data_IF_677172598952
#
_entry.id   IF_677172598952
#
_cell.length_a   1.000
_cell.length_b   1.000
_cell.length_c   1.000
_cell.angle_alpha   90.00
_cell.angle_beta   90.00
_cell.angle_gamma   90.00
#
_symmetry.space_group_name_H-M   'P 1'
#
loop_
_entity.id
_entity.type
_entity.pdbx_description
1 polymer ?
#
# COMPACT_ATOMS: atom_id res chain seq x y z
N UNK A 1 -68.45 -47.74 63.36
CA UNK A 1 -68.42 -47.24 62.37
C UNK A 1 -67.47 -45.91 61.63
N UNK A 2 -66.18 -46.86 61.52
CA UNK A 2 -64.78 -45.75 61.02
C UNK A 2 -64.76 -45.31 59.85
N UNK A 3 -64.70 -44.10 59.51
CA UNK A 3 -64.50 -43.73 58.52
C UNK A 3 -62.61 -43.22 57.96
N UNK A 4 -62.28 -43.94 56.66
CA UNK A 4 -61.21 -43.82 56.52
C UNK A 4 -61.40 -42.54 55.46
N UNK A 5 -60.61 -41.81 55.80
CA UNK A 5 -59.82 -40.72 55.09
C UNK A 5 -58.86 -40.68 53.84
N UNK A 6 -59.22 -41.01 52.50
CA UNK A 6 -57.64 -41.67 51.75
C UNK A 6 -57.28 -40.41 51.50
N UNK A 7 -56.06 -39.08 52.03
CA UNK A 7 -55.37 -38.05 51.54
C UNK A 7 -54.72 -38.92 49.68
N UNK A 8 -55.09 -38.05 49.20
CA UNK A 8 -54.21 -38.24 47.44
C UNK A 8 -53.11 -37.28 47.52
N UNK A 9 -52.31 -37.58 47.06
CA UNK A 9 -50.77 -36.36 46.75
C UNK A 9 -51.03 -36.21 45.34
N UNK A 10 -51.25 -34.60 45.84
CA UNK A 10 -51.24 -33.70 44.66
C UNK A 10 -49.71 -33.51 44.29
N UNK A 11 -49.53 -34.23 42.92
CA UNK A 11 -47.97 -34.31 42.61
C UNK A 11 -47.90 -32.95 41.67
N UNK A 12 -46.88 -31.70 42.10
CA UNK A 12 -46.98 -30.93 41.81
C UNK A 12 -45.44 -30.90 40.58
N UNK A 13 -46.09 -30.78 39.22
CA UNK A 13 -45.33 -30.81 38.27
C UNK A 13 -44.59 -29.41 38.45
N UNK A 14 -43.28 -29.74 38.47
CA UNK A 14 -42.09 -28.25 38.08
C UNK A 14 -42.09 -28.22 36.44
N UNK A 15 -42.60 -27.64 35.90
CA UNK A 15 -42.34 -27.53 34.72
C UNK A 15 -40.70 -26.90 34.36
N UNK A 16 -39.87 -27.48 33.83
CA UNK A 16 -38.37 -27.26 33.99
C UNK A 16 -38.50 -26.30 32.21
N UNK A 17 -38.45 -25.00 32.87
CA UNK A 17 -38.37 -24.27 31.18
C UNK A 17 -36.83 -24.47 30.99
N UNK A 18 -36.49 -25.13 30.02
CA UNK A 18 -35.06 -25.59 29.15
C UNK A 18 -34.83 -23.90 28.55
N UNK A 19 -33.58 -23.33 28.92
CA UNK A 19 -33.02 -22.30 28.30
C UNK A 19 -32.74 -22.65 26.75
N UNK A 20 -33.50 -21.80 25.59
CA UNK A 20 -33.72 -21.81 24.38
C UNK A 20 -32.17 -21.44 24.14
N UNK A 21 -31.38 -22.11 23.82
CA UNK A 21 -29.97 -21.60 23.10
C UNK A 21 -30.32 -20.94 21.37
N UNK A 22 -30.20 -19.37 21.34
CA UNK A 22 -30.41 -19.22 20.36
C UNK A 22 -28.86 -19.33 19.02
N UNK A 23 -29.31 -20.42 17.99
CA UNK A 23 -27.89 -20.16 17.24
C UNK A 23 -27.72 -19.24 16.58
N UNK A 24 -26.55 -19.21 16.40
CA UNK A 24 -25.77 -18.13 15.44
C UNK A 24 -25.07 -19.16 14.13
N UNK A 25 -25.83 -18.32 12.73
CA UNK A 25 -24.70 -19.01 11.32
C UNK A 25 -24.23 -17.74 11.08
N UNK A 26 -22.67 -18.24 11.09
CA UNK A 26 -21.76 -17.60 10.17
C UNK A 26 -21.69 -17.30 9.02
N UNK A 27 -21.51 -16.93 8.21
CA UNK A 27 -21.20 -17.22 6.95
C UNK A 27 -20.19 -16.33 6.21
N UNK A 28 -18.86 -16.40 5.24
CA UNK A 28 -18.27 -15.80 4.83
C UNK A 28 -18.22 -15.75 3.18
N UNK A 29 -18.32 -14.66 2.96
CA UNK A 29 -18.27 -14.75 1.03
C UNK A 29 -17.50 -13.37 0.94
N UNK A 30 -16.59 -13.31 -0.38
CA UNK A 30 -15.06 -12.76 -0.69
C UNK A 30 -16.12 -12.12 -1.81
N UNK A 31 -15.98 -10.90 -2.29
CA UNK A 31 -16.13 -10.30 -2.88
C UNK A 31 -14.99 -9.16 -3.89
N UNK A 32 -14.47 -9.22 -5.27
CA UNK A 32 -13.64 -8.61 -6.14
C UNK A 32 -14.14 -7.87 -7.21
N UNK A 33 -13.68 -6.69 -7.48
CA UNK A 33 -14.06 -5.91 -8.29
C UNK A 33 -12.67 -5.06 -9.34
N UNK A 34 -12.57 -5.32 -10.59
CA UNK A 34 -11.45 -4.75 -11.00
C UNK A 34 -11.78 -3.50 -12.00
N UNK A 35 -10.38 -2.10 -10.93
CA UNK A 35 -10.45 -0.93 -11.58
C UNK A 35 -9.31 -0.43 -12.39
N UNK A 36 -9.54 0.20 -13.21
CA UNK A 36 -8.33 0.93 -13.88
C UNK A 36 -7.56 1.95 -12.97
N UNK A 37 -6.93 2.28 -12.88
CA UNK A 37 -5.64 2.66 -11.84
C UNK A 37 -5.92 4.47 -12.32
N UNK A 38 -6.08 5.79 -11.15
CA UNK A 38 -6.55 6.98 -11.43
C UNK A 38 -5.20 7.55 -11.18
N UNK A 39 -4.13 6.96 -10.13
CA UNK A 39 -2.88 7.95 -9.90
C UNK A 39 -2.02 6.33 -9.86
N UNK A 40 -0.96 7.61 -9.90
CA UNK A 40 0.54 6.53 -9.97
C UNK A 40 1.31 7.35 -8.65
N UNK A 41 2.62 6.37 -8.06
CA UNK A 41 3.12 6.77 -7.48
C UNK A 41 4.64 6.59 -7.89
N UNK A 42 5.72 7.49 -8.05
CA UNK A 42 7.42 6.93 -8.21
C UNK A 42 8.22 7.36 -7.35
N UNK A 43 9.21 6.98 -7.24
CA UNK A 43 10.06 7.28 -6.68
C UNK A 43 11.21 8.00 -7.35
N UNK A 44 11.76 9.30 -7.00
CA UNK A 44 13.10 9.84 -8.26
C UNK A 44 13.68 10.07 -6.86
N UNK A 45 15.11 10.29 -7.75
CA UNK A 45 16.12 10.90 -6.87
C UNK A 45 17.45 11.19 -7.43
N UNK A 46 17.93 11.95 -6.58
CA UNK A 46 19.62 12.33 -6.99
C UNK A 46 20.83 11.49 -6.24
N UNK A 47 21.81 10.80 -6.79
CA UNK A 47 22.96 10.19 -6.28
C UNK A 47 23.73 11.71 -6.49
N UNK A 48 24.80 11.64 -5.65
CA UNK A 48 25.73 12.81 -6.14
C UNK A 48 27.28 12.44 -5.28
N UNK A 49 28.41 12.40 -5.88
CA UNK A 49 29.60 12.53 -5.16
C UNK A 49 30.30 13.21 -4.71
N UNK A 50 31.31 13.53 -4.14
CA UNK A 50 32.59 14.67 -3.54
C UNK A 50 33.53 14.06 -3.08
N UNK A 51 34.92 14.53 -2.91
CA UNK A 51 35.57 14.64 -2.40
C UNK A 51 35.36 14.65 -1.02
N UNK A 52 34.70 15.68 -0.51
CA UNK A 52 34.59 15.95 0.70
C UNK A 52 33.01 15.81 0.79
N UNK A 53 32.08 15.08 2.31
CA UNK A 53 30.85 15.28 2.31
C UNK A 53 30.23 16.49 2.49
N UNK A 54 30.92 17.46 2.09
CA UNK A 54 30.68 18.85 2.49
C UNK A 54 30.11 19.06 0.47
N UNK A 55 30.90 18.69 0.03
CA UNK A 55 31.23 19.02 -1.94
C UNK A 55 29.62 17.94 -2.35
N UNK A 56 29.66 16.96 -1.64
CA UNK A 56 28.65 15.97 -2.16
C UNK A 56 27.07 16.25 -1.68
N UNK A 57 27.39 16.92 -0.68
CA UNK A 57 25.99 17.35 -0.23
C UNK A 57 25.36 18.70 -1.15
N UNK A 58 26.62 19.48 -1.17
CA UNK A 58 25.67 21.04 -1.80
C UNK A 58 25.73 20.83 -3.56
N UNK A 59 26.33 19.54 -4.02
CA UNK A 59 26.36 18.97 -5.30
C UNK A 59 24.57 18.46 -5.11
N UNK A 60 24.26 17.72 -4.19
CA UNK A 60 23.11 17.14 -3.94
C UNK A 60 21.79 18.02 -4.31
N UNK A 61 22.02 19.16 -3.26
CA UNK A 61 21.34 19.83 -2.57
C UNK A 61 20.76 20.55 -4.03
N UNK A 62 21.82 21.22 -4.57
CA UNK A 62 21.46 22.02 -5.86
C UNK A 62 20.61 21.45 -7.15
N UNK A 63 20.73 19.79 -7.54
CA UNK A 63 20.29 19.18 -7.66
C UNK A 63 18.92 18.54 -7.75
N UNK A 64 18.74 18.20 -6.48
CA UNK A 64 17.24 18.15 -5.94
C UNK A 64 16.37 19.41 -5.61
N UNK A 65 17.15 20.80 -5.99
CA UNK A 65 16.02 21.41 -6.08
C UNK A 65 15.87 22.03 -7.53
N UNK A 66 16.36 21.88 -8.33
CA UNK A 66 16.17 21.43 -9.88
C UNK A 66 15.12 20.21 -10.50
N UNK A 67 15.17 19.28 -9.47
CA UNK A 67 14.09 18.22 -9.67
C UNK A 67 12.82 18.71 -9.07
N UNK A 68 12.72 19.58 -7.87
CA UNK A 68 11.56 19.42 -7.60
C UNK A 68 10.95 20.48 -7.86
N UNK A 69 11.96 21.81 -7.97
CA UNK A 69 11.30 22.51 -8.94
C UNK A 69 10.13 22.39 -11.00
N UNK A 70 11.43 21.40 -11.34
CA UNK A 70 10.51 20.92 -12.24
C UNK A 70 9.09 20.16 -12.30
N UNK A 71 9.49 19.12 -11.12
CA UNK A 71 8.45 18.38 -10.56
C UNK A 71 6.91 19.42 -10.80
N UNK A 72 7.25 20.40 -10.11
CA UNK A 72 6.32 21.50 -9.67
C UNK A 72 5.61 22.26 -11.40
N UNK A 73 6.42 22.26 -11.68
CA UNK A 73 6.22 23.05 -13.28
C UNK A 73 5.55 22.05 -13.98
N UNK A 74 5.68 20.78 -13.94
CA UNK A 74 4.90 19.98 -14.67
C UNK A 74 3.83 19.04 -14.01
N UNK A 75 3.29 20.01 -13.01
CA UNK A 75 1.89 20.44 -12.34
C UNK A 75 1.39 19.26 -11.38
N UNK A 76 2.42 18.77 -10.97
CA UNK A 76 2.98 18.25 -9.46
C UNK A 76 2.99 19.13 -8.51
N UNK A 77 1.92 18.86 -7.62
CA UNK A 77 1.28 19.92 -6.73
C UNK A 77 2.11 19.77 -5.20
N UNK A 78 2.86 20.39 -4.17
CA UNK A 78 3.32 20.06 -3.72
C UNK A 78 3.45 19.49 -2.41
N UNK A 79 1.99 18.98 -2.00
CA UNK A 79 1.47 18.14 -1.38
C UNK A 79 1.90 16.69 -1.98
N UNK A 80 2.13 16.57 -2.95
CA UNK A 80 2.18 14.82 -3.42
C UNK A 80 3.55 14.69 -3.48
N UNK A 81 5.02 16.08 -3.40
CA UNK A 81 6.05 15.71 -3.77
C UNK A 81 6.03 15.57 -2.01
N UNK A 82 7.18 14.08 -1.83
CA UNK A 82 7.26 13.88 -0.52
C UNK A 82 8.90 13.16 0.15
N UNK A 83 9.65 13.82 0.45
CA UNK A 83 11.34 13.68 0.56
C UNK A 83 11.06 11.91 1.12
N UNK A 84 11.63 11.34 0.96
CA UNK A 84 11.17 9.60 0.93
C UNK A 84 12.46 8.89 1.56
N UNK A 85 13.86 9.52 1.50
CA UNK A 85 15.02 8.97 1.58
C UNK A 85 15.69 10.02 1.15
N UNK A 86 16.98 10.07 2.67
CA UNK A 86 18.35 10.76 2.54
C UNK A 86 19.29 9.71 3.27
N UNK A 87 20.74 9.91 2.52
CA UNK A 87 22.07 9.33 3.12
C UNK A 87 23.26 9.81 2.54
N UNK A 88 24.07 10.11 4.01
CA UNK A 88 25.67 10.48 3.56
C UNK A 88 26.60 9.07 3.49
N UNK A 89 26.80 8.93 2.55
CA UNK A 89 27.81 7.62 2.86
C UNK A 89 28.83 7.96 2.42
N UNK A 90 30.58 7.30 3.21
CA UNK A 90 31.84 7.95 2.83
C UNK A 90 31.66 6.04 1.71
N UNK A 91 33.00 6.48 0.57
CA UNK A 91 33.08 5.55 -0.60
C UNK A 91 34.70 5.09 0.21
N UNK A 92 34.58 3.83 0.37
CA UNK A 92 36.11 3.33 0.66
C UNK A 92 36.72 2.55 -0.48
N UNK A 93 37.94 2.87 -0.65
CA UNK A 93 38.83 2.29 -1.58
C UNK A 93 39.72 1.14 -1.12
N UNK A 94 39.38 -0.29 -1.24
CA UNK A 94 40.19 -1.80 -0.19
C UNK A 94 41.44 -1.84 -1.13
N UNK A 95 42.74 -1.93 -0.85
CA UNK A 95 43.78 -2.09 -1.05
C UNK A 95 44.45 -3.51 -0.87
N UNK A 96 45.12 -4.21 -1.89
CA UNK A 96 46.16 -5.29 -1.35
C UNK A 96 46.93 -5.03 -0.99
N UNK A 97 47.60 -3.61 -0.68
CA UNK A 97 48.90 -3.74 -0.02
C UNK A 97 49.08 -3.93 1.47
N UNK A 98 49.72 -4.67 1.81
CA UNK A 98 50.56 -4.95 2.95
C UNK A 98 51.12 -3.83 4.39
N UNK A 99 51.15 -4.01 5.55
CA UNK A 99 52.09 -3.68 6.04
C UNK A 99 53.06 -4.33 6.42
N UNK A 100 54.53 -3.95 7.29
CA UNK A 100 55.72 -4.64 7.37
C UNK A 100 55.13 -6.13 8.34
N UNK A 101 54.03 -6.20 9.03
CA UNK A 101 53.92 -7.74 9.24
C UNK A 101 52.66 -8.75 8.68
N UNK A 102 52.83 -8.29 6.98
CA UNK A 102 51.87 -9.16 6.53
C UNK A 102 50.32 -8.75 6.43
N UNK A 103 49.88 -8.02 7.60
CA UNK A 103 48.55 -7.97 7.43
C UNK A 103 47.73 -7.08 5.85
N UNK A 104 46.28 -6.73 5.52
CA UNK A 104 46.36 -6.21 4.24
C UNK A 104 45.96 -4.88 5.26
N UNK A 105 46.52 -3.52 4.55
CA UNK A 105 46.06 -2.14 5.06
C UNK A 105 44.59 -1.97 5.03
N UNK A 106 44.15 -1.37 6.47
CA UNK A 106 42.50 -1.13 6.45
C UNK A 106 41.90 -0.35 5.14
N UNK A 107 41.01 -0.07 4.81
CA UNK A 107 40.24 0.45 3.91
C UNK A 107 40.23 2.03 3.85
N UNK A 108 40.27 2.81 2.84
CA UNK A 108 40.60 4.04 3.34
C UNK A 108 39.64 4.70 2.90
N UNK A 109 38.66 6.39 2.90
CA UNK A 109 37.70 6.67 2.28
C UNK A 109 38.68 7.62 1.38
N UNK A 110 38.00 7.60 0.06
CA UNK A 110 38.67 8.21 -0.95
C UNK A 110 37.24 9.04 -1.88
N UNK A 111 35.91 9.49 -1.11
CA UNK A 111 35.10 9.92 -1.02
C UNK A 111 34.06 9.94 -0.39
N UNK A 112 32.82 10.62 -0.36
CA UNK A 112 31.40 10.70 -0.17
C UNK A 112 30.75 10.92 -1.23
N UNK A 113 29.27 9.91 -1.25
CA UNK A 113 27.85 9.63 -1.97
C UNK A 113 26.97 10.62 -0.98
N UNK A 114 26.20 11.08 -1.48
CA UNK A 114 24.95 11.56 -1.49
C UNK A 114 23.59 10.98 -2.04
N UNK A 115 23.05 10.63 -1.05
CA UNK A 115 21.37 10.09 -2.16
C UNK A 115 20.29 10.52 -1.33
N UNK A 116 19.90 11.03 -2.07
CA UNK A 116 18.49 12.22 -1.88
C UNK A 116 17.18 11.81 -2.88
N UNK A 117 16.25 11.11 -2.53
CA UNK A 117 14.86 10.63 -3.04
C UNK A 117 14.08 11.32 -2.36
N UNK A 118 12.68 11.87 -3.43
CA UNK A 118 11.23 11.74 -3.35
C UNK A 118 10.64 10.94 -3.92
N UNK A 119 9.23 10.63 -3.26
CA UNK A 119 8.29 10.02 -3.78
C UNK A 119 6.92 10.69 -4.15
N UNK A 120 6.82 11.11 -5.61
CA UNK A 120 6.08 11.77 -6.10
C UNK A 120 4.64 11.14 -6.74
N UNK A 121 3.42 11.54 -6.08
CA UNK A 121 2.49 11.25 -6.61
C UNK A 121 2.03 12.01 -8.02
N UNK A 122 1.63 10.90 -8.53
CA UNK A 122 0.85 11.62 -10.33
C UNK A 122 -0.03 11.08 -10.51
N UNK A 123 -1.25 12.50 -10.08
CA UNK A 123 -2.39 12.39 -10.26
C UNK A 123 -2.94 12.76 -11.81
N UNK A 124 -2.43 12.71 -12.86
CA UNK A 124 -2.81 12.39 -14.32
C UNK A 124 -1.48 11.46 -15.06
N UNK A 125 -2.50 10.49 -15.34
CA UNK A 125 -1.41 9.49 -15.60
C UNK A 125 -0.86 9.47 -16.82
N UNK A 126 -1.60 10.18 -17.72
CA UNK A 126 -1.06 10.90 -19.29
C UNK A 126 0.24 11.41 -19.15
N UNK A 127 0.46 12.46 -18.12
CA UNK A 127 1.75 12.94 -18.11
C UNK A 127 2.68 12.18 -17.55
N UNK A 128 2.59 10.50 -16.96
CA UNK A 128 3.09 10.54 -16.28
C UNK A 128 5.04 9.84 -16.75
N UNK A 129 4.75 9.13 -18.19
CA UNK A 129 5.72 9.01 -19.15
C UNK A 129 6.65 10.45 -19.51
N UNK A 130 6.18 11.33 -19.32
CA UNK A 130 6.97 12.80 -19.70
C UNK A 130 7.76 13.29 -19.05
N UNK A 131 6.59 13.15 -17.28
CA UNK A 131 7.38 13.53 -15.86
C UNK A 131 8.77 12.72 -15.78
N UNK A 132 8.47 10.94 -15.94
CA UNK A 132 9.75 10.18 -15.69
C UNK A 132 11.09 10.77 -16.77
N UNK A 133 10.54 10.89 -18.06
CA UNK A 133 11.66 11.35 -18.98
C UNK A 133 12.77 12.61 -18.94
N UNK A 134 11.54 13.90 -18.13
CA UNK A 134 12.13 15.40 -17.71
C UNK A 134 13.11 14.63 -16.43
N UNK A 135 12.49 13.90 -15.54
CA UNK A 135 12.98 13.34 -14.37
C UNK A 135 14.88 13.71 -14.82
N UNK A 136 14.88 12.48 -15.62
CA UNK A 136 15.96 11.94 -15.89
C UNK A 136 16.92 13.00 -16.80
N UNK A 137 16.23 13.42 -17.17
CA UNK A 137 16.85 14.99 -18.22
C UNK A 137 17.39 15.65 -17.51
N UNK A 138 17.06 16.22 -16.32
CA UNK A 138 17.60 17.34 -15.21
C UNK A 138 18.61 16.80 -14.39
N UNK A 139 18.73 15.75 -14.48
CA UNK A 139 20.15 14.50 -13.51
C UNK A 139 19.46 14.05 -12.42
N UNK A 140 18.19 13.59 -12.48
CA UNK A 140 18.05 12.50 -11.37
C UNK A 140 18.06 10.97 -12.31
N UNK A 141 19.18 10.38 -11.38
CA UNK A 141 20.21 9.13 -11.74
C UNK A 141 19.51 8.18 -11.07
N UNK A 142 18.17 8.12 -10.14
CA UNK A 142 17.67 7.07 -9.35
C UNK A 142 16.07 7.37 -9.48
N UNK A 143 16.00 6.81 -10.28
CA UNK A 143 14.47 6.65 -10.81
C UNK A 143 14.33 5.08 -10.70
N UNK A 144 12.98 4.62 -9.31
CA UNK A 144 12.69 3.22 -8.87
C UNK A 144 11.18 3.24 -8.95
N UNK A 145 10.99 1.89 -9.60
CA UNK A 145 9.53 1.67 -9.38
C UNK A 145 8.33 2.81 -9.95
N UNK A 146 7.44 2.18 -10.88
CA UNK A 146 6.08 2.84 -10.68
C UNK A 146 4.93 1.90 -9.70
N UNK A 147 4.00 2.59 -9.19
CA UNK A 147 3.20 1.69 -8.66
C UNK A 147 2.21 2.70 -8.82
N UNK A 148 0.84 1.74 -9.26
CA UNK A 148 -0.33 2.52 -9.83
C UNK A 148 -1.10 2.33 -8.81
N UNK A 149 -2.61 2.96 -8.40
CA UNK A 149 -3.36 3.18 -7.38
C UNK A 149 -4.43 3.65 -7.65
N UNK A 150 -5.19 3.53 -7.04
CA UNK A 150 -6.87 4.24 -7.12
C UNK A 150 -6.63 5.47 -5.55
N UNK A 151 -7.14 6.74 -6.13
CA UNK A 151 -7.17 7.42 -5.17
C UNK A 151 -8.24 7.26 -4.13
N UNK A 152 -9.49 7.06 -4.12
CA UNK A 152 -10.31 6.40 -2.87
C UNK A 152 -10.70 5.11 -3.84
N UNK A 153 -10.64 3.82 -3.16
CA UNK A 153 -10.53 3.01 -3.11
C UNK A 153 -12.75 2.85 -3.02
N UNK A 154 -12.94 3.50 -1.70
CA UNK A 154 -14.46 3.16 -0.89
C UNK A 154 -15.26 2.64 -1.75
N UNK A 155 -15.37 3.22 -2.72
CA UNK A 155 -17.01 2.85 -3.50
C UNK A 155 -16.42 1.50 -4.41
N UNK A 156 -15.35 0.91 -4.61
CA UNK A 156 -15.08 0.16 -5.07
C UNK A 156 -15.00 -1.38 -4.12
N UNK A 157 -14.40 -0.93 -2.83
CA UNK A 157 -15.05 -2.06 -2.10
C UNK A 157 -16.55 -2.37 -1.64
N UNK A 158 -17.28 -1.10 -1.85
CA UNK A 158 -18.49 -1.14 -1.56
C UNK A 158 -19.10 -1.78 -2.50
N UNK A 159 -18.73 -2.12 -3.77
CA UNK A 159 -18.87 -2.98 -5.05
C UNK A 159 -19.14 -4.12 -4.92
N UNK A 160 -17.66 -4.61 -4.33
CA UNK A 160 -17.22 -5.70 -4.11
C UNK A 160 -17.45 -6.34 -2.85
N UNK A 161 -18.49 -5.88 -2.18
CA UNK A 161 -19.11 -6.35 -0.76
C UNK A 161 -20.33 -6.25 -1.35
N UNK A 162 -20.52 -6.13 -2.36
CA UNK A 162 -22.59 -6.25 -2.85
C UNK A 162 -23.63 -5.54 -2.41
N UNK A 163 -23.22 -4.28 -2.03
CA UNK A 163 -23.84 -3.21 -1.24
C UNK A 163 -23.38 -1.61 -1.17
N UNK A 164 -24.30 -1.03 -1.24
CA UNK A 164 -24.12 0.50 -0.49
C UNK A 164 -23.49 0.62 1.16
N UNK A 165 -22.46 1.44 1.25
CA UNK A 165 -22.24 1.41 2.61
C UNK A 165 -23.21 2.36 3.25
N UNK A 166 -24.19 1.96 3.50
CA UNK A 166 -25.23 2.84 4.44
C UNK A 166 -24.58 2.21 5.92
N UNK A 167 -24.65 2.83 6.50
CA UNK A 167 -24.62 2.84 8.13
C UNK A 167 -24.19 1.85 8.88
N UNK A 168 -23.00 2.03 9.25
CA UNK A 168 -22.08 0.93 9.52
C UNK A 168 -22.39 0.48 11.21
N UNK A 169 -22.57 -0.70 11.21
CA UNK A 169 -22.67 -1.09 13.08
C UNK A 169 -21.99 -1.73 13.58
N UNK A 170 -20.98 -2.07 12.92
CA UNK A 170 -19.41 -2.98 13.62
C UNK A 170 -18.92 -3.25 12.43
N UNK A 171 -17.54 -2.41 12.91
CA UNK A 171 -16.76 -2.88 11.79
C UNK A 171 -15.48 -4.11 12.38
N UNK A 172 -15.68 -4.97 12.17
CA UNK A 172 -14.22 -6.05 12.39
C UNK A 172 -13.29 -6.18 10.97
N UNK A 173 -12.48 -4.99 11.61
CA UNK A 173 -11.27 -4.98 10.70
C UNK A 173 -10.50 -6.14 10.82
N UNK A 174 -9.85 -7.11 9.96
CA UNK A 174 -8.89 -7.75 9.66
C UNK A 174 -8.37 -7.64 8.21
N UNK A 175 -7.73 -6.62 8.45
CA UNK A 175 -7.04 -5.80 7.23
C UNK A 175 -5.92 -7.02 7.09
N UNK A 176 -6.43 -7.65 6.07
CA UNK A 176 -5.19 -8.00 4.96
C UNK A 176 -5.34 -6.64 3.97
N UNK A 177 -4.08 -6.28 3.92
CA UNK A 177 -3.95 -4.85 2.97
C UNK A 177 -3.45 -5.98 1.89
N UNK A 178 -4.01 -6.69 0.95
CA UNK A 178 -3.38 -7.36 -0.30
C UNK A 178 -3.10 -6.14 -0.85
N UNK A 179 -2.05 -5.55 -1.21
CA UNK A 179 -2.00 -4.41 -2.51
C UNK A 179 -2.55 -4.70 -3.53
N UNK A 180 -3.23 -4.28 -4.20
CA UNK A 180 -3.74 -4.04 -5.90
C UNK A 180 -2.48 -5.08 -6.51
N UNK A 181 -2.74 -6.22 -7.34
CA UNK A 181 -1.79 -7.06 -7.90
C UNK A 181 -2.44 -6.63 -9.46
N UNK A 182 -1.53 -5.88 -10.27
CA UNK A 182 -1.39 -5.58 -11.76
C UNK A 182 -1.69 -7.11 -12.51
N UNK A 183 -3.13 -7.12 -12.56
CA UNK A 183 -3.42 -7.88 -13.81
C UNK A 183 -2.74 -8.02 -14.99
N UNK A 184 -2.14 -8.39 -15.75
CA UNK A 184 -1.66 -8.90 -16.91
C UNK A 184 -2.87 -8.94 -18.13
N UNK A 185 -3.45 -7.94 -18.73
CA UNK A 185 -3.70 -7.28 -20.03
C UNK A 185 -3.23 -7.90 -21.08
N UNK A 186 -3.73 -8.24 -22.26
CA UNK A 186 -2.81 -8.27 -23.63
C UNK A 186 -3.18 -6.89 -23.88
N UNK A 187 -2.03 -6.01 -24.25
CA UNK A 187 -1.73 -4.75 -24.60
C UNK A 187 -2.19 -4.92 -26.26
N UNK A 188 -3.49 -4.22 -26.79
CA UNK A 188 -3.29 -3.85 -28.41
C UNK A 188 -2.72 -2.61 -28.32
N UNK A 189 -1.08 -2.97 -29.37
CA UNK A 189 0.01 -2.22 -29.43
C UNK A 189 -1.04 -1.34 -30.12
N UNK A 190 -1.18 0.05 -29.44
CA UNK A 190 -0.86 1.59 -30.04
C UNK A 190 0.52 1.87 -30.33
N UNK A 191 0.74 2.15 -31.93
CA UNK A 191 1.87 2.38 -32.22
C UNK A 191 2.31 4.06 -31.64
N UNK A 192 3.05 4.41 -30.59
CA UNK A 192 3.97 5.42 -30.12
C UNK A 192 4.66 6.03 -31.41
N UNK A 193 4.08 7.14 -31.26
CA UNK A 193 5.37 8.40 -31.20
C UNK A 193 6.49 8.68 -30.37
N UNK A 194 7.64 8.79 -31.16
CA UNK A 194 8.55 8.82 -30.25
C UNK A 194 8.87 10.23 -29.23
N UNK A 195 8.99 10.00 -27.51
CA UNK A 195 9.81 10.82 -26.98
C UNK A 195 9.62 10.54 -25.46
N UNK A 196 8.17 10.05 -25.14
CA UNK A 196 8.06 9.61 -23.46
C UNK A 196 8.30 8.34 -23.02
N UNK A 197 8.62 7.87 -21.93
CA UNK A 197 8.67 6.58 -21.35
C UNK A 197 7.28 6.11 -21.31
N UNK A 198 7.37 5.33 -22.30
CA UNK A 198 5.85 3.84 -22.20
C UNK A 198 5.61 3.50 -20.28
N UNK A 199 4.56 4.02 -20.58
CA UNK A 199 3.80 3.15 -19.30
C UNK A 199 2.64 3.04 -19.23
N UNK A 200 1.97 1.80 -19.05
CA UNK A 200 0.72 1.22 -18.90
C UNK A 200 0.43 1.08 -17.14
N UNK A 201 -0.51 1.66 -17.04
CA UNK A 201 -0.97 0.77 -15.53
C UNK A 201 -2.21 -0.32 -15.25
N UNK A 202 -2.80 -0.73 -16.54
CA UNK A 202 -3.07 -2.42 -16.68
C UNK A 202 -4.47 -1.87 -15.76
N UNK A 203 -5.25 -3.06 -14.99
CA UNK A 203 -6.56 -3.12 -13.84
C UNK A 203 -5.41 -3.20 -12.44
N UNK A 204 -6.32 -2.94 -11.80
CA UNK A 204 -6.29 -3.21 -10.35
C UNK A 204 -7.17 -4.30 -9.97
N UNK A 205 -6.99 -4.92 -9.06
CA UNK A 205 -7.94 -5.76 -8.57
C UNK A 205 -8.29 -5.81 -6.56
N UNK A 206 -9.53 -5.18 -6.45
CA UNK A 206 -9.82 -5.04 -5.52
C UNK A 206 -10.71 -6.14 -4.82
N UNK A 207 -10.17 -6.52 -3.67
CA UNK A 207 -11.17 -7.81 -2.54
C UNK A 207 -11.16 -7.45 -1.45
N UNK A 208 -12.93 -7.58 -1.54
CA UNK A 208 -12.86 -7.89 0.27
C UNK A 208 -13.84 -9.06 1.03
N UNK A 209 -13.34 -9.35 1.94
CA UNK A 209 -14.22 -10.53 2.63
C UNK A 209 -15.10 -9.73 3.98
N UNK A 210 -16.11 -10.43 3.47
CA UNK A 210 -17.42 -9.96 3.99
C UNK A 210 -18.08 -11.56 5.14
N UNK A 211 -17.68 -11.21 6.42
CA UNK A 211 -18.45 -12.11 7.52
C UNK A 211 -20.12 -11.58 8.23
N UNK A 212 -20.73 -12.43 7.51
CA UNK A 212 -22.35 -11.72 8.34
C UNK A 212 -22.55 -12.89 9.16
N UNK A 213 -22.99 -12.40 10.21
CA UNK A 213 -23.82 -13.40 11.57
C UNK A 213 -25.13 -13.02 11.58
N UNK A 214 -25.61 -14.31 11.56
CA UNK A 214 -27.28 -13.61 12.05
C UNK A 214 -27.57 -14.85 13.16
N UNK A 215 -28.51 -14.37 13.96
CA UNK A 215 -28.84 -15.01 15.14
C UNK A 215 -30.75 -15.65 14.60
N UNK A 216 -30.43 -16.79 15.19
CA UNK A 216 -31.75 -17.03 14.67
C UNK A 216 -32.39 -17.26 16.32
N UNK A 217 -33.76 -16.96 15.92
CA UNK A 217 -35.05 -16.72 17.15
C UNK A 217 -35.14 -18.06 17.18
N UNK A 218 -35.39 -19.20 18.19
CA UNK A 218 -35.49 -19.77 18.44
C UNK A 218 -37.49 -19.55 18.41
N UNK A 219 -38.02 -19.93 17.99
CA UNK A 219 -39.70 -19.87 17.45
C UNK A 219 -40.32 -20.88 18.60
N UNK A 220 -40.61 -19.44 19.65
CA UNK A 220 -41.58 -20.81 21.18
C UNK A 220 -42.75 -21.34 20.81
N UNK A 221 -42.64 -22.35 20.58
CA UNK A 221 -44.11 -23.40 20.28
C UNK A 221 -45.09 -23.43 21.59
#
# INVERSE_FOLDING_TARGET
>A
MRRLAALVPFALLASLSLPAYAGTITIEGRGEVMAAPDMAQITSGVTTQGATAREALDANTAAMAELIAELKANGIAARDIQTSGFSVNPNYVYTDERDANGYTLPPKINGYQVSNTVTVTVRKLDTLGSILDKSVTIGANTVNGVSFSVADPSELYATAAGGTLEEINSISESQTFNSPQPVAMYAMRAEAAAADVPVEGGELSFSINVTVQWELETGAN
#
